data_IF_120024010008
#
_entry.id   IF_120024010008
#
_cell.length_a   1.000
_cell.length_b   1.000
_cell.length_c   1.000
_cell.angle_alpha   90.00
_cell.angle_beta   90.00
_cell.angle_gamma   90.00
#
_symmetry.space_group_name_H-M   'P 1'
#
loop_
_entity.id
_entity.type
_entity.pdbx_description
1 polymer ?
#
# COMPACT_ATOMS: atom_id res chain seq x y z
N UNK A 1 1.16 10.11 2.52
CA UNK A 1 0.22 9.45 1.04
C UNK A 1 -0.45 10.18 0.44
N UNK A 2 -1.45 10.70 1.10
CA UNK A 2 -2.43 11.64 0.44
C UNK A 2 -1.93 12.65 -0.64
N UNK A 3 -1.16 13.62 0.46
CA UNK A 3 -0.59 14.83 -0.65
C UNK A 3 0.44 14.54 -1.50
N UNK A 4 1.08 13.23 -1.56
CA UNK A 4 2.05 12.55 -2.90
C UNK A 4 0.75 12.21 -4.28
N UNK A 5 0.38 11.27 -3.59
CA UNK A 5 -0.68 10.95 -4.52
C UNK A 5 -2.10 11.92 -5.51
N UNK A 6 -2.18 12.72 -4.72
CA UNK A 6 -3.15 14.13 -4.98
C UNK A 6 -2.94 14.17 -6.52
N UNK A 7 -1.65 15.04 -6.23
CA UNK A 7 -1.27 15.30 -7.53
C UNK A 7 -1.15 14.32 -8.77
N UNK A 8 -0.88 13.15 -8.61
CA UNK A 8 -1.05 12.12 -9.64
C UNK A 8 -2.64 11.81 -10.13
N UNK A 9 -3.80 12.05 -9.50
CA UNK A 9 -4.94 12.08 -9.62
C UNK A 9 -5.29 13.04 -10.39
N UNK A 10 -4.90 14.35 -10.14
CA UNK A 10 -5.21 15.14 -10.95
C UNK A 10 -4.64 15.51 -12.51
N UNK A 11 -3.02 14.52 -12.45
CA UNK A 11 -2.57 14.76 -13.96
C UNK A 11 -3.18 13.44 -14.51
N UNK A 12 -3.94 12.55 -14.13
CA UNK A 12 -4.48 11.67 -14.48
C UNK A 12 -5.67 12.16 -15.07
N UNK A 13 -6.25 12.99 -14.48
CA UNK A 13 -8.14 13.83 -14.71
C UNK A 13 -7.38 14.64 -16.28
N UNK A 14 -6.58 15.40 -15.96
CA UNK A 14 -5.97 16.38 -17.37
C UNK A 14 -5.42 15.64 -18.35
N UNK A 15 -4.91 14.27 -18.24
CA UNK A 15 -4.96 13.67 -18.99
C UNK A 15 -5.27 13.03 -20.15
N UNK A 16 -6.96 12.65 -19.45
CA UNK A 16 -7.97 11.81 -19.42
C UNK A 16 -9.21 12.82 -19.86
N UNK A 17 -9.16 13.73 -19.64
CA UNK A 17 -10.24 14.76 -19.92
C UNK A 17 -11.45 14.46 -19.14
N UNK A 18 -11.53 13.24 -17.48
CA UNK A 18 -12.22 13.16 -17.28
C UNK A 18 -12.48 14.16 -15.90
N UNK A 19 -13.84 13.89 -15.18
CA UNK A 19 -13.42 14.85 -13.65
C UNK A 19 -12.75 14.42 -12.64
N UNK A 20 -12.23 14.84 -11.67
CA UNK A 20 -11.09 14.57 -11.04
C UNK A 20 -11.59 13.93 -10.00
N UNK A 21 -12.61 14.14 -9.68
CA UNK A 21 -13.01 12.63 -8.93
C UNK A 21 -13.53 11.59 -9.11
N UNK A 22 -13.54 11.54 -10.30
CA UNK A 22 -13.14 9.99 -10.99
C UNK A 22 -11.90 9.10 -10.71
N UNK A 23 -10.95 9.88 -10.46
CA UNK A 23 -9.90 9.42 -9.78
C UNK A 23 -9.02 9.59 -8.00
N UNK A 24 -9.70 10.62 -7.73
CA UNK A 24 -9.51 11.16 -6.27
C UNK A 24 -10.62 10.02 -5.60
N UNK A 25 -11.57 9.77 -5.74
CA UNK A 25 -12.32 8.78 -5.19
C UNK A 25 -11.90 7.83 -4.85
N UNK A 26 -11.69 6.76 -5.80
CA UNK A 26 -11.33 5.64 -5.81
C UNK A 26 -9.68 5.62 -4.81
N UNK A 27 -8.72 6.51 -5.39
CA UNK A 27 -7.38 6.45 -4.51
C UNK A 27 -7.60 7.12 -3.38
N UNK A 28 -8.47 7.66 -2.55
CA UNK A 28 -8.83 7.88 -1.32
C UNK A 28 -9.46 6.66 -0.41
N UNK A 29 -10.50 5.95 -1.30
CA UNK A 29 -11.35 4.57 -0.83
C UNK A 29 -9.95 3.36 -0.85
N UNK A 30 -9.11 3.34 -1.40
CA UNK A 30 -7.48 2.60 -1.63
C UNK A 30 -6.97 3.21 -0.13
N UNK A 31 -6.47 4.34 0.13
CA UNK A 31 -5.79 4.41 1.19
C UNK A 31 -6.59 4.13 2.33
N UNK A 32 -8.19 4.42 2.65
CA UNK A 32 -8.80 4.48 3.61
C UNK A 32 -9.01 2.70 4.02
N UNK A 33 -9.03 1.93 2.77
CA UNK A 33 -9.35 0.60 2.97
C UNK A 33 -8.07 -0.11 3.54
N UNK A 34 -6.77 0.61 2.97
CA UNK A 34 -5.46 -0.38 3.28
C UNK A 34 -5.38 -0.05 4.79
N UNK A 35 -5.63 1.03 5.22
CA UNK A 35 -5.18 1.55 6.82
C UNK A 35 -6.32 0.72 7.54
N UNK A 36 -7.44 0.98 7.34
CA UNK A 36 -8.43 0.35 8.05
C UNK A 36 -8.08 -1.15 8.35
N UNK A 37 -8.22 -1.75 7.30
CA UNK A 37 -8.47 -3.70 6.96
C UNK A 37 -6.61 -4.44 7.03
N UNK A 38 -5.85 -3.49 6.39
CA UNK A 38 -4.27 -4.39 5.84
C UNK A 38 -3.77 -4.03 6.99
N UNK A 39 -2.99 -4.90 8.08
CA UNK A 39 -1.84 -5.15 8.41
C UNK A 39 -0.42 -4.79 7.81
N UNK A 40 0.65 -4.10 8.24
CA UNK A 40 1.03 -3.49 9.53
C UNK A 40 0.11 -2.38 10.16
N UNK A 41 -0.84 -1.82 9.98
CA UNK A 41 -1.36 -0.52 10.35
C UNK A 41 -1.76 -0.65 11.84
N UNK A 42 -1.55 0.39 12.29
CA UNK A 42 -1.52 0.73 13.55
C UNK A 42 -2.92 0.50 14.24
N UNK A 43 -4.33 0.66 13.36
CA UNK A 43 -5.38 0.12 13.44
C UNK A 43 -5.59 -1.43 13.65
N UNK A 44 -5.48 -1.93 12.41
CA UNK A 44 -5.54 -3.44 12.17
C UNK A 44 -5.37 -4.08 13.27
N UNK A 45 -4.05 -3.91 13.75
CA UNK A 45 -2.90 -4.30 14.43
C UNK A 45 -3.50 -3.98 16.10
N UNK A 46 -4.02 -3.06 16.28
CA UNK A 46 -4.88 -2.90 17.42
C UNK A 46 -6.05 -3.52 17.65
N UNK A 47 -6.43 -3.63 16.84
CA UNK A 47 -8.29 -4.12 16.81
C UNK A 47 -7.90 -6.22 16.51
N UNK A 48 -6.74 -6.28 16.29
CA UNK A 48 -6.25 -8.39 16.36
C UNK A 48 -6.16 -8.15 17.65
N UNK A 49 -4.62 -7.37 18.25
CA UNK A 49 -4.85 -7.68 19.59
C UNK A 49 -5.77 -7.45 20.57
N UNK A 50 -6.64 -6.69 20.70
CA UNK A 50 -7.60 -6.48 21.09
C UNK A 50 -9.11 -7.88 21.09
N UNK A 51 -9.04 -8.12 19.84
CA UNK A 51 -9.70 -9.86 20.06
C UNK A 51 -8.86 -11.00 19.72
N UNK A 52 -7.71 -10.95 20.08
CA UNK A 52 -6.76 -12.14 20.29
C UNK A 52 -6.70 -13.04 19.09
N UNK A 53 -6.97 -12.19 17.75
CA UNK A 53 -6.99 -12.85 16.86
C UNK A 53 -5.32 -12.61 15.93
N UNK A 54 -4.91 -13.81 15.36
CA UNK A 54 -3.69 -13.64 14.97
C UNK A 54 -3.64 -12.63 13.86
N UNK A 55 -2.50 -11.97 12.83
CA UNK A 55 -2.28 -10.84 12.24
C UNK A 55 -2.38 -11.37 10.69
N UNK A 56 -2.20 -12.89 10.74
CA UNK A 56 -1.79 -13.41 9.48
C UNK A 56 -3.64 -13.67 9.03
N UNK A 57 -4.62 -14.24 10.39
CA UNK A 57 -5.91 -14.74 9.76
C UNK A 57 -6.52 -12.89 9.26
N UNK A 58 -5.88 -11.91 10.34
CA UNK A 58 -6.89 -10.49 10.03
C UNK A 58 -6.27 -10.23 8.97
N UNK A 59 -5.10 -10.58 8.00
CA UNK A 59 -4.92 -10.24 6.77
C UNK A 59 -5.84 -10.95 5.14
N UNK A 60 -5.90 -12.60 5.63
CA UNK A 60 -6.64 -13.45 5.16
C UNK A 60 -8.26 -12.97 5.05
N UNK A 61 -8.64 -12.25 5.84
CA UNK A 61 -9.96 -11.76 6.10
C UNK A 61 -10.55 -9.87 5.78
N UNK A 62 -9.25 -9.36 6.29
CA UNK A 62 -9.08 -8.32 5.35
C UNK A 62 -8.55 -7.75 4.35
N UNK A 63 -7.86 -8.30 2.98
CA UNK A 63 -7.51 -8.42 1.97
C UNK A 63 -8.96 -8.62 1.33
N UNK A 64 -9.51 -9.50 1.13
CA UNK A 64 -11.21 -9.72 0.27
C UNK A 64 -12.02 -8.29 0.84
N UNK A 65 -11.69 -8.26 2.11
CA UNK A 65 -13.00 -7.16 2.71
C UNK A 65 -12.68 -5.87 2.15
N UNK A 66 -11.39 -5.49 2.12
CA UNK A 66 -11.00 -4.22 1.63
C UNK A 66 -10.78 -4.32 0.20
N UNK A 67 -10.87 -5.17 -0.31
CA UNK A 67 -11.42 -5.20 -2.28
C UNK A 67 -12.66 -5.10 -2.44
N UNK A 68 -13.28 -5.52 -1.96
CA UNK A 68 -15.31 -5.34 -1.78
C UNK A 68 -15.69 -3.79 -1.82
N UNK A 69 -14.91 -3.33 -0.43
CA UNK A 69 -15.06 -2.24 0.13
C UNK A 69 -14.42 -1.17 -1.08
N UNK A 70 -13.06 -1.22 -1.85
CA UNK A 70 -12.45 -0.27 -2.75
C UNK A 70 -13.20 -0.80 -4.07
N UNK A 71 -13.84 -1.57 -4.30
CA UNK A 71 -15.03 -1.55 -5.59
C UNK A 71 -16.45 -0.85 -5.39
N UNK A 72 -16.87 -1.25 -4.20
CA UNK A 72 -18.31 -0.32 -4.18
C UNK A 72 -17.90 1.11 -3.81
N UNK A 73 -16.97 1.31 -2.91
CA UNK A 73 -16.58 2.85 -2.49
C UNK A 73 -15.60 3.57 -3.34
N UNK A 74 -15.09 2.83 -3.93
CA UNK A 74 -14.39 3.28 -4.76
C UNK A 74 -14.60 3.39 -6.01
N UNK A 75 -14.36 2.35 -6.76
CA UNK A 75 -14.47 2.33 -8.52
C UNK A 75 -16.35 2.43 -8.95
N UNK A 76 -17.28 2.20 -8.11
CA UNK A 76 -18.46 2.12 -8.21
C UNK A 76 -19.25 3.25 -8.23
N UNK A 77 -18.62 3.75 -6.74
CA UNK A 77 -19.29 5.05 -6.53
C UNK A 77 -18.66 6.25 -7.52
N UNK A 78 -17.12 6.21 -7.25
CA UNK A 78 -16.39 7.31 -8.28
C UNK A 78 -16.54 7.62 -9.97
N UNK A 79 -17.57 6.42 -9.77
CA UNK A 79 -18.12 6.36 -11.65
C UNK A 79 -19.52 7.23 -11.44
N UNK A 80 -20.14 6.76 -10.73
CA UNK A 80 -21.64 7.42 -9.95
C UNK A 80 -21.73 8.80 -10.14
N UNK A 81 -20.32 9.27 -9.57
CA UNK A 81 -20.03 10.71 -9.24
C UNK A 81 -19.47 11.66 -10.38
N UNK A 82 -18.54 10.74 -10.85
CA UNK A 82 -17.65 11.51 -12.30
C UNK A 82 -18.55 12.02 -12.80
N UNK A 83 -20.09 10.93 -13.29
CA UNK A 83 -20.93 11.26 -14.52
C UNK A 83 -21.46 12.43 -13.68
N UNK A 84 -22.32 12.59 -12.42
CA UNK A 84 -23.09 13.61 -12.17
C UNK A 84 -22.05 14.81 -12.11
N UNK A 85 -20.72 14.79 -11.21
CA UNK A 85 -20.12 16.29 -11.09
C UNK A 85 -19.16 16.33 -11.89
N UNK A 86 -18.82 17.10 -12.68
CA UNK A 86 -17.90 17.65 -13.51
C UNK A 86 -16.97 18.62 -12.31
N UNK A 87 -16.24 18.04 -11.90
CA UNK A 87 -14.86 19.33 -11.16
C UNK A 87 -13.96 19.47 -11.72
N UNK A 88 -13.61 20.85 -12.22
CA UNK A 88 -12.32 21.10 -13.32
C UNK A 88 -11.23 20.83 -12.08
N UNK A 89 -10.26 20.94 -12.79
CA UNK A 89 -8.85 20.87 -11.76
C UNK A 89 -8.87 22.42 -10.95
N UNK A 90 -8.63 21.88 -9.85
CA UNK A 90 -8.26 23.25 -9.17
C UNK A 90 -7.25 24.46 -9.67
N UNK A 91 -7.24 25.47 -9.69
CA UNK A 91 -6.38 26.71 -10.11
C UNK A 91 -5.15 26.61 -9.18
N UNK A 92 -4.88 26.17 -8.18
CA UNK A 92 -4.00 26.12 -7.97
C UNK A 92 -2.92 24.88 -7.68
N UNK A 93 -2.97 23.86 -8.43
CA UNK A 93 -2.36 22.84 -9.08
C UNK A 93 -1.41 22.90 -10.21
N UNK A 94 -0.20 23.73 -10.01
CA UNK A 94 1.14 24.22 -10.48
C UNK A 94 1.53 23.20 -10.96
N UNK A 95 1.66 22.99 -12.00
CA UNK A 95 2.36 21.81 -13.09
C UNK A 95 2.93 20.80 -12.03
N UNK A 96 2.64 19.78 -12.34
CA UNK A 96 3.23 18.31 -11.97
C UNK A 96 4.50 18.59 -12.40
N UNK A 97 5.97 18.93 -12.56
CA UNK A 97 7.11 18.46 -13.34
C UNK A 97 7.02 17.03 -14.03
N UNK A 98 7.03 17.27 -15.15
CA UNK A 98 7.25 16.12 -15.96
C UNK A 98 8.60 15.84 -16.15
N UNK A 99 9.71 16.19 -15.50
CA UNK A 99 11.34 16.35 -15.25
C UNK A 99 11.92 15.13 -14.45
N UNK A 100 10.64 14.53 -14.03
CA UNK A 100 11.40 13.24 -13.39
C UNK A 100 11.27 11.83 -13.91
N UNK A 101 10.71 11.50 -14.97
CA UNK A 101 9.86 10.23 -15.78
C UNK A 101 10.95 9.54 -16.04
N UNK A 102 12.90 10.02 -15.99
CA UNK A 102 13.80 9.33 -16.42
C UNK A 102 14.43 7.61 -15.92
N UNK A 103 14.22 8.42 -14.30
CA UNK A 103 14.67 7.17 -13.26
C UNK A 103 13.56 6.41 -12.44
N UNK A 104 12.42 6.34 -12.62
CA UNK A 104 11.27 5.82 -11.52
C UNK A 104 11.71 4.43 -11.58
N UNK A 105 11.80 3.94 -10.18
CA UNK A 105 11.87 2.06 -10.30
C UNK A 105 10.48 1.76 -10.94
N UNK A 106 11.22 0.62 -11.12
CA UNK A 106 10.01 -0.48 -11.70
C UNK A 106 8.99 -0.71 -11.06
N UNK A 107 7.49 -0.90 -11.59
CA UNK A 107 6.31 -0.75 -10.84
C UNK A 107 6.36 -2.06 -9.47
N UNK A 108 7.26 -3.77 -10.45
CA UNK A 108 6.91 -4.41 -9.50
C UNK A 108 7.95 -4.52 -8.68
N UNK A 109 8.91 -4.15 -8.72
CA UNK A 109 10.30 -4.14 -7.48
C UNK A 109 9.13 -2.86 -6.48
N UNK A 110 8.52 -1.61 -6.66
CA UNK A 110 7.75 -1.05 -5.79
C UNK A 110 6.78 -2.02 -5.49
N UNK A 111 6.16 -2.73 -5.85
CA UNK A 111 5.02 -3.90 -5.30
C UNK A 111 5.75 -4.90 -4.44
N UNK A 112 6.78 -5.63 -4.93
CA UNK A 112 7.29 -6.78 -4.50
C UNK A 112 7.93 -6.24 -2.87
N UNK A 113 8.82 -4.93 -2.92
CA UNK A 113 8.77 -4.29 -1.10
C UNK A 113 7.68 -4.14 -0.47
N UNK A 114 6.60 -3.67 -0.96
CA UNK A 114 5.21 -3.77 -0.05
C UNK A 114 4.50 -4.66 0.11
N UNK A 115 4.62 -5.73 -0.97
CA UNK A 115 4.46 -7.22 -0.63
C UNK A 115 5.10 -7.77 0.89
N UNK A 116 6.63 -7.94 0.64
CA UNK A 116 7.37 -8.04 1.90
C UNK A 116 6.87 -8.49 3.31
N UNK A 117 6.76 -7.52 3.74
CA UNK A 117 6.22 -7.41 5.56
C UNK A 117 4.53 -8.20 5.09
N UNK A 118 3.63 -8.06 4.61
CA UNK A 118 2.19 -8.99 4.00
C UNK A 118 2.93 -10.74 4.34
N UNK A 119 3.52 -10.97 3.12
CA UNK A 119 4.58 -12.17 3.41
C UNK A 119 5.07 -13.04 4.29
N UNK A 120 5.73 -11.74 4.92
CA UNK A 120 6.52 -12.42 6.20
C UNK A 120 5.72 -12.95 7.67
N UNK A 121 4.69 -11.77 7.08
CA UNK A 121 3.16 -11.55 8.42
C UNK A 121 2.34 -13.49 8.49
N UNK A 122 2.42 -13.77 6.42
CA UNK A 122 1.57 -14.86 6.60
C UNK A 122 2.25 -16.46 6.94
N UNK A 123 3.41 -16.04 6.43
CA UNK A 123 4.40 -16.73 6.60
C UNK A 123 4.52 -17.47 8.02
N UNK A 124 4.63 -16.21 8.97
CA UNK A 124 4.42 -16.69 10.45
C UNK A 124 3.53 -17.68 10.86
N UNK A 125 2.27 -16.72 10.04
CA UNK A 125 0.97 -17.64 10.93
C UNK A 125 0.73 -19.05 10.19
N UNK A 126 1.39 -19.02 9.34
CA UNK A 126 1.16 -20.71 8.64
C UNK A 126 1.93 -21.61 9.02
N UNK A 127 3.07 -21.00 10.09
CA UNK A 127 3.88 -22.07 10.53
C UNK A 127 3.30 -22.47 11.71
N UNK A 128 2.16 -21.82 12.02
CA UNK A 128 1.52 -22.70 13.57
C UNK A 128 0.47 -24.29 13.11
N UNK A 129 0.05 -23.96 11.51
CA UNK A 129 -0.82 -24.77 10.69
C UNK A 129 -0.25 -25.90 10.19
N UNK A 130 1.02 -25.74 9.24
CA UNK A 130 2.02 -26.57 8.67
C UNK A 130 3.28 -27.25 9.84
N UNK A 131 3.10 -28.89 10.38
CA UNK A 131 4.29 -29.33 11.06
C UNK A 131 5.29 -29.44 10.36
N UNK A 132 5.56 -29.35 9.31
CA UNK A 132 7.22 -29.34 8.60
C UNK A 132 7.88 -28.21 9.20
N UNK A 133 6.99 -27.09 9.21
CA UNK A 133 7.37 -25.71 9.87
C UNK A 133 7.78 -25.68 11.26
N UNK A 134 7.18 -26.48 11.86
CA UNK A 134 7.95 -26.55 13.39
C UNK A 134 9.09 -26.61 13.97
N UNK A 135 10.30 -27.03 12.78
CA UNK A 135 11.57 -26.82 13.07
C UNK A 135 12.26 -25.19 13.06
N UNK A 136 11.04 -24.62 12.40
CA UNK A 136 12.33 -22.79 11.77
C UNK A 136 10.99 -21.99 12.59
N UNK A 137 10.21 -22.60 12.75
CA UNK A 137 8.96 -21.44 13.93
C UNK A 137 9.14 -20.84 14.42
N UNK A 138 10.11 -20.85 15.40
CA UNK A 138 10.48 -19.34 16.45
C UNK A 138 11.02 -18.79 15.33
N UNK A 139 12.05 -18.56 14.31
CA UNK A 139 12.73 -17.84 13.27
C UNK A 139 11.48 -16.98 12.86
N UNK A 140 10.55 -17.74 11.95
CA UNK A 140 9.46 -17.33 11.63
C UNK A 140 8.64 -16.79 12.23
N UNK A 141 8.25 -16.72 13.36
CA UNK A 141 7.82 -15.79 14.31
C UNK A 141 8.18 -14.21 14.49
N UNK A 142 9.42 -14.76 14.60
CA UNK A 142 10.29 -13.62 14.74
C UNK A 142 10.25 -12.32 13.88
N UNK A 143 10.81 -13.35 12.82
CA UNK A 143 10.63 -12.41 11.61
C UNK A 143 9.20 -12.07 10.89
N UNK A 144 8.36 -13.24 11.14
CA UNK A 144 7.33 -12.12 11.26
C UNK A 144 6.21 -10.85 11.87
N UNK A 145 7.49 -10.96 13.15
CA UNK A 145 6.58 -9.87 13.96
C UNK A 145 6.54 -8.55 13.05
N UNK A 146 5.37 -7.96 13.34
CA UNK A 146 5.03 -6.76 12.22
C UNK A 146 6.56 -5.52 12.28
N UNK A 147 7.18 -5.05 13.52
CA UNK A 147 7.88 -4.40 13.98
C UNK A 147 9.57 -4.87 12.75
N UNK A 148 9.37 -6.44 12.89
CA UNK A 148 10.73 -7.08 12.32
C UNK A 148 10.56 -6.73 10.47
N UNK A 149 9.12 -6.96 10.43
CA UNK A 149 8.77 -7.52 8.74
C UNK A 149 8.91 -5.88 8.34
N UNK A 150 8.48 -4.94 8.70
CA UNK A 150 8.85 -3.47 8.51
C UNK A 150 10.08 -3.06 8.38
N UNK A 151 10.71 -3.64 9.59
CA UNK A 151 12.09 -2.82 9.56
C UNK A 151 13.25 -4.08 8.00
N UNK A 152 13.01 -4.96 7.96
CA UNK A 152 13.40 -6.24 6.55
C UNK A 152 12.55 -5.51 5.36
N UNK A 153 11.33 -4.53 5.21
CA UNK A 153 10.87 -4.18 4.15
C UNK A 153 11.70 -2.36 3.69
N UNK A 154 11.98 -2.10 5.07
CA UNK A 154 12.99 -1.10 4.82
C UNK A 154 13.81 -1.50 4.17
N UNK A 155 15.05 -2.19 4.65
CA UNK A 155 16.12 -2.93 4.18
C UNK A 155 16.02 -2.97 2.88
N UNK A 156 15.41 -3.92 2.12
CA UNK A 156 14.76 -4.02 0.77
C UNK A 156 15.00 -3.04 0.14
N UNK A 157 14.22 -1.81 0.83
CA UNK A 157 13.75 -0.36 -0.29
C UNK A 157 14.65 0.13 -0.07
N UNK A 158 15.96 0.31 1.09
CA UNK A 158 17.12 0.93 0.42
C UNK A 158 18.17 0.05 -0.34
N UNK A 159 17.94 -0.77 -0.31
CA UNK A 159 18.72 -1.71 -1.07
C UNK A 159 18.49 -1.41 -2.54
N UNK A 160 17.19 -1.88 -2.91
CA UNK A 160 16.58 -1.77 -4.68
C UNK A 160 16.57 -0.68 -4.87
N UNK A 161 16.19 0.26 -4.38
CA UNK A 161 15.64 1.79 -4.05
C UNK A 161 16.84 2.46 -3.99
N UNK A 162 17.72 2.60 -3.39
CA UNK A 162 19.11 3.10 -3.64
C UNK A 162 19.83 2.71 -4.32
N UNK A 163 21.01 1.67 -3.68
CA UNK A 163 21.74 0.85 -4.37
C UNK A 163 21.94 0.83 -5.99
N UNK A 164 20.51 0.13 -6.10
CA UNK A 164 20.45 -0.35 -7.45
C UNK A 164 20.29 0.27 -9.02
N UNK A 165 19.88 1.76 -8.00
CA UNK A 165 19.67 3.23 -8.86
C UNK A 165 20.89 4.26 -8.78
N UNK A 166 21.56 3.96 -8.23
CA UNK A 166 22.87 4.82 -8.23
C UNK A 166 23.12 5.77 -7.57
N UNK A 167 21.69 5.97 -6.34
CA UNK A 167 22.43 6.95 -5.18
C UNK A 167 23.12 6.64 -4.14
N UNK A 168 24.12 7.22 -4.29
CA UNK A 168 25.35 7.47 -3.16
C UNK A 168 24.48 7.60 -1.57
N UNK A 169 25.27 6.98 -0.89
CA UNK A 169 24.86 6.84 1.11
C UNK A 169 24.73 8.26 1.18
N UNK A 170 25.14 9.28 0.87
CA UNK A 170 25.29 10.65 1.21
C UNK A 170 23.38 11.22 1.09
N UNK A 171 22.94 10.50 -0.20
CA UNK A 171 21.86 11.26 -0.61
C UNK A 171 20.54 10.08 0.05
N UNK A 172 20.96 9.09 0.19
CA UNK A 172 19.90 8.62 1.48
C UNK A 172 19.73 8.95 2.72
N UNK A 173 20.92 9.82 3.38
CA UNK A 173 20.30 10.77 4.67
C UNK A 173 19.16 11.73 4.38
#
# INVERSE_FOLDING_TARGET
>A
GVVILIPLAFGLAKKTKKSTLYYVIPLLAGLATGFAFIPPSAGSVLVANMLGVDLGIMIAVGVPTGILSLIFAGILWSKFIGIKIHTGLPTTVSEVREEEEANLPKFSTVIAIILVPLVLILCSTLSEYIPVLYRIRPVLEFIGTPFVALIIAVLFAMYFLGKKQGYDGEQLK
#
